data_IF_006972079117
#
_entry.id   IF_006972079117
#
_cell.length_a   1.000
_cell.length_b   1.000
_cell.length_c   1.000
_cell.angle_alpha   90.00
_cell.angle_beta   90.00
_cell.angle_gamma   90.00
#
_symmetry.space_group_name_H-M   'P 1'
#
loop_
_entity.id
_entity.type
_entity.pdbx_description
1 polymer ?
#
# COMPACT_ATOMS: atom_id res chain seq x y z
N UNK A 1 10.31 -12.96 16.43
CA UNK A 1 9.52 -12.37 15.15
C UNK A 1 8.87 -10.75 15.48
N UNK A 2 8.37 -9.84 14.15
CA UNK A 2 7.82 -8.58 14.72
C UNK A 2 6.41 -9.08 14.98
N UNK A 3 5.99 -7.87 15.77
CA UNK A 3 4.39 -8.65 16.39
C UNK A 3 3.23 -8.09 15.24
N UNK A 4 3.60 -7.40 14.48
CA UNK A 4 2.83 -6.99 13.00
C UNK A 4 2.77 -8.30 12.23
N UNK A 5 4.06 -9.24 12.31
CA UNK A 5 3.71 -10.36 11.49
C UNK A 5 3.38 -11.47 12.18
N UNK A 6 3.23 -11.59 13.60
CA UNK A 6 1.95 -12.56 13.99
C UNK A 6 0.50 -12.17 13.86
N UNK A 7 0.56 -10.64 13.99
CA UNK A 7 -0.82 -10.03 13.53
C UNK A 7 -1.80 -10.70 12.49
N UNK A 8 -0.54 -9.96 11.52
CA UNK A 8 -0.95 -10.31 10.18
C UNK A 8 -1.10 -11.97 9.54
N UNK A 9 -0.07 -13.02 10.24
CA UNK A 9 -0.24 -14.36 9.87
C UNK A 9 -1.47 -15.26 10.52
N UNK A 10 -1.85 -14.46 11.69
CA UNK A 10 -2.92 -15.03 12.91
C UNK A 10 -4.43 -14.61 12.05
N UNK A 11 -4.37 -13.36 11.48
CA UNK A 11 -5.61 -13.34 10.74
C UNK A 11 -5.57 -13.52 9.48
N UNK A 12 -4.59 -13.67 8.58
CA UNK A 12 -4.28 -14.24 7.17
C UNK A 12 -5.46 -15.51 7.14
N UNK A 13 -4.36 -16.41 8.15
CA UNK A 13 -5.39 -18.05 8.58
C UNK A 13 -6.26 -17.99 8.82
N UNK A 14 -7.14 -16.88 9.58
CA UNK A 14 -8.27 -17.27 10.53
C UNK A 14 -9.37 -16.89 9.06
N UNK A 15 -8.78 -16.03 8.37
CA UNK A 15 -9.43 -15.24 7.03
C UNK A 15 -9.38 -16.24 5.98
N UNK A 16 -8.61 -16.61 6.08
CA UNK A 16 -8.75 -17.74 4.94
C UNK A 16 -9.45 -18.86 5.22
N UNK A 17 -9.29 -20.02 6.38
CA UNK A 17 -10.08 -20.88 7.01
C UNK A 17 -11.30 -20.24 6.68
N UNK A 18 -11.59 -18.87 7.17
CA UNK A 18 -13.59 -18.83 6.76
C UNK A 18 -13.89 -18.56 5.61
N UNK A 19 -13.11 -18.07 5.10
CA UNK A 19 -13.51 -17.97 3.38
C UNK A 19 -13.53 -19.46 2.55
N UNK A 20 -12.36 -20.36 2.99
CA UNK A 20 -12.64 -21.46 2.58
C UNK A 20 -13.54 -22.45 3.18
N UNK A 21 -14.35 -22.28 4.14
CA UNK A 21 -15.13 -23.34 4.79
C UNK A 21 -16.47 -22.55 5.11
N UNK A 22 -16.71 -21.63 4.72
CA UNK A 22 -18.36 -20.15 4.52
C UNK A 22 -18.37 -20.25 3.02
N UNK A 23 -17.53 -20.14 2.30
CA UNK A 23 -17.42 -19.78 0.82
C UNK A 23 -18.46 -18.86 0.52
N UNK A 24 -18.48 -17.11 1.56
CA UNK A 24 -19.01 -16.27 1.03
C UNK A 24 -18.94 -15.67 -0.49
N UNK A 25 -20.10 -15.43 -1.25
CA UNK A 25 -20.24 -15.64 -2.59
C UNK A 25 -19.86 -14.32 -2.94
N UNK A 26 -20.36 -13.30 -2.59
CA UNK A 26 -19.67 -11.46 -2.43
C UNK A 26 -19.31 -10.92 -1.13
N UNK A 27 -18.34 -9.80 -1.58
CA UNK A 27 -18.74 -9.10 -0.42
C UNK A 27 -20.25 -7.59 -0.79
N UNK A 28 -20.66 -7.62 0.33
CA UNK A 28 -21.47 -6.51 0.11
C UNK A 28 -21.22 -5.36 0.35
N UNK A 29 -21.98 -4.22 -0.18
CA UNK A 29 -21.77 -2.98 -0.17
C UNK A 29 -21.05 -2.38 1.19
N UNK A 30 -22.00 -2.86 2.59
CA UNK A 30 -21.22 -2.30 4.12
C UNK A 30 -20.59 -3.13 4.13
N UNK A 31 -19.87 -3.92 3.68
CA UNK A 31 -17.91 -4.24 3.62
C UNK A 31 -17.29 -4.05 3.12
N UNK A 32 -17.63 -3.96 2.01
CA UNK A 32 -16.58 -2.80 1.35
C UNK A 32 -16.48 -1.65 1.60
N UNK A 33 -17.62 -0.72 2.49
CA UNK A 33 -17.12 0.67 2.89
C UNK A 33 -16.59 0.37 4.25
N UNK A 34 -16.66 -0.50 5.15
CA UNK A 34 -15.72 -0.96 6.38
C UNK A 34 -14.55 -1.08 6.04
N UNK A 35 -14.23 -1.76 5.06
CA UNK A 35 -12.70 -1.91 4.13
C UNK A 35 -12.08 -1.04 3.98
N UNK A 36 -12.93 0.07 3.21
CA UNK A 36 -12.53 1.12 2.52
C UNK A 36 -11.89 2.50 4.06
N UNK A 37 -12.88 2.56 4.79
CA UNK A 37 -12.29 3.04 6.28
C UNK A 37 -11.73 2.37 7.07
N UNK A 38 -11.45 1.14 6.57
CA UNK A 38 -9.94 0.48 7.84
C UNK A 38 -8.57 1.09 6.86
N UNK A 39 -9.00 0.59 5.17
CA UNK A 39 -7.65 1.10 4.63
C UNK A 39 -7.27 2.37 5.02
N UNK A 40 -8.56 3.57 5.00
CA UNK A 40 -8.09 4.64 5.24
C UNK A 40 -7.39 5.04 6.64
N UNK A 41 -7.82 4.85 7.38
CA UNK A 41 -7.33 4.61 8.96
C UNK A 41 -6.01 4.20 9.61
N UNK A 42 -6.17 2.71 9.09
CA UNK A 42 -5.14 2.04 9.37
C UNK A 42 -4.47 1.64 8.41
N UNK A 43 -4.69 1.78 6.84
CA UNK A 43 -3.61 1.79 6.04
C UNK A 43 -2.70 3.37 5.99
N UNK A 44 -3.73 4.47 5.31
CA UNK A 44 -2.85 5.72 4.99
C UNK A 44 -2.08 6.20 6.05
N UNK A 45 -2.02 6.05 7.35
CA UNK A 45 -0.94 6.88 8.33
C UNK A 45 0.17 6.10 8.40
N UNK A 46 0.79 4.97 7.65
CA UNK A 46 2.00 4.74 6.92
C UNK A 46 2.89 5.81 6.91
N UNK A 47 2.16 6.67 5.41
CA UNK A 47 2.79 7.85 5.16
C UNK A 47 2.81 9.26 6.08
N UNK A 48 2.26 8.97 6.93
CA UNK A 48 2.06 10.19 7.95
C UNK A 48 3.39 10.66 9.06
N UNK A 49 4.10 10.01 8.43
CA UNK A 49 5.81 10.18 9.62
C UNK A 49 6.61 11.31 8.43
N UNK A 50 6.32 11.07 7.12
CA UNK A 50 7.08 11.93 6.32
C UNK A 50 7.30 13.47 6.44
N UNK A 51 7.04 13.59 7.18
CA UNK A 51 7.58 14.94 7.08
C UNK A 51 8.08 14.96 8.72
N UNK A 52 8.54 14.19 9.53
CA UNK A 52 9.55 14.06 10.21
C UNK A 52 10.61 13.31 10.10
N UNK A 53 10.62 12.53 9.15
CA UNK A 53 11.45 11.94 7.94
C UNK A 53 12.37 13.37 6.87
N UNK A 54 11.75 13.66 6.62
CA UNK A 54 11.70 15.10 5.73
C UNK A 54 12.64 15.95 6.80
N UNK A 55 12.00 16.13 7.88
CA UNK A 55 13.15 17.24 8.39
C UNK A 55 14.47 16.46 9.04
N UNK A 56 14.78 15.10 9.36
CA UNK A 56 15.57 14.22 9.65
C UNK A 56 16.66 14.57 8.13
N UNK A 57 16.06 14.38 6.77
CA UNK A 57 16.98 14.06 5.92
C UNK A 57 17.43 15.21 5.19
N UNK A 58 16.87 16.37 5.92
CA UNK A 58 16.94 17.66 5.72
C UNK A 58 16.40 18.59 4.87
N UNK A 59 15.33 18.14 4.55
CA UNK A 59 14.50 18.46 3.19
C UNK A 59 13.51 19.82 3.85
N UNK A 60 13.67 19.74 5.07
CA UNK A 60 13.32 21.54 5.37
C UNK A 60 13.36 21.67 7.02
N UNK A 61 13.88 23.16 7.11
CA UNK A 61 14.57 22.88 8.34
C UNK A 61 13.78 23.85 9.35
N UNK A 62 12.74 24.47 8.73
CA UNK A 62 11.81 25.93 9.33
C UNK A 62 10.69 26.15 8.96
N UNK A 63 9.52 26.72 9.43
CA UNK A 63 8.08 27.12 9.17
C UNK A 63 8.34 27.18 7.25
N UNK A 64 8.86 28.23 7.17
CA UNK A 64 9.03 28.34 5.72
C UNK A 64 8.98 27.29 4.84
N UNK A 65 9.83 26.40 5.06
CA UNK A 65 10.76 25.18 4.24
C UNK A 65 9.70 24.15 4.93
N UNK A 66 9.31 24.04 5.33
CA UNK A 66 8.02 22.88 5.92
C UNK A 66 6.99 23.45 4.82
N UNK A 67 6.41 24.53 4.83
CA UNK A 67 5.53 25.16 3.89
C UNK A 67 5.56 24.54 2.56
N UNK A 68 6.55 24.73 2.26
CA UNK A 68 6.83 24.47 0.70
C UNK A 68 7.13 23.17 0.43
N UNK A 69 7.82 22.20 2.04
CA UNK A 69 7.84 20.44 1.65
C UNK A 69 6.35 20.28 1.59
N UNK A 70 5.55 20.73 2.11
CA UNK A 70 3.50 20.67 2.11
C UNK A 70 3.34 20.61 1.06
N UNK A 71 3.78 21.88 0.24
CA UNK A 71 3.38 22.56 -1.07
C UNK A 71 3.43 21.43 -2.56
N UNK A 72 4.88 21.19 -2.13
CA UNK A 72 5.70 20.40 -3.23
C UNK A 72 5.21 18.87 -2.88
N UNK A 73 4.41 18.45 -1.76
CA UNK A 73 3.79 17.51 -1.25
C UNK A 73 2.62 17.16 -2.22
N UNK A 74 1.78 18.14 -1.89
CA UNK A 74 0.80 18.22 -2.52
C UNK A 74 0.30 18.51 -3.92
N UNK A 75 1.41 19.14 -4.67
CA UNK A 75 1.54 18.69 -6.17
C UNK A 75 1.77 17.81 -6.64
N UNK A 76 3.11 16.97 -6.10
CA UNK A 76 2.57 15.49 -6.52
C UNK A 76 1.38 14.55 -6.25
N UNK A 77 0.59 14.92 -5.34
CA UNK A 77 -0.60 14.22 -5.40
C UNK A 77 -1.31 14.83 -6.40
N UNK A 78 -1.70 16.38 -6.46
CA UNK A 78 -2.63 16.79 -7.57
C UNK A 78 -1.99 16.28 -9.23
N UNK A 79 -0.74 16.19 -9.21
CA UNK A 79 0.01 15.77 -10.46
C UNK A 79 -0.63 14.37 -11.24
N UNK A 80 -0.31 13.59 -9.62
CA UNK A 80 -1.04 11.83 -10.04
C UNK A 80 -2.59 11.90 -10.13
N UNK A 81 -3.35 12.67 -9.45
CA UNK A 81 -5.15 12.56 -9.77
C UNK A 81 -5.27 13.26 -10.85
N UNK A 82 -4.32 14.51 -11.73
CA UNK A 82 -4.41 14.58 -13.05
C UNK A 82 -3.94 13.83 -14.13
N UNK A 83 -3.00 13.17 -13.49
CA UNK A 83 -2.71 12.25 -14.67
C UNK A 83 -3.45 11.18 -14.83
N UNK A 84 -4.24 10.63 -13.49
CA UNK A 84 -5.25 9.91 -13.65
C UNK A 84 -6.76 10.10 -14.41
N UNK A 85 -6.71 11.21 -14.75
CA UNK A 85 -7.95 11.96 -15.15
C UNK A 85 -7.62 12.05 -16.68
N UNK A 86 -6.19 12.45 -16.82
CA UNK A 86 -6.14 12.81 -18.46
C UNK A 86 -5.67 10.97 -18.94
N UNK A 87 -4.57 10.17 -18.53
CA UNK A 87 -5.01 8.88 -19.33
C UNK A 87 -4.84 7.75 -17.69
N UNK A 88 -6.07 7.41 -17.47
CA UNK A 88 -6.30 6.45 -16.37
C UNK A 88 -5.71 4.99 -16.28
N UNK A 89 -5.64 4.47 -17.59
CA UNK A 89 -5.31 3.29 -17.21
C UNK A 89 -3.60 3.33 -17.39
N UNK A 90 -2.91 4.24 -18.20
CA UNK A 90 -1.62 4.26 -18.35
C UNK A 90 -1.31 4.39 -16.35
N UNK A 91 -1.58 5.94 -15.86
CA UNK A 91 -1.81 6.06 -14.38
C UNK A 91 -1.80 4.43 -13.66
N UNK A 92 -2.94 3.60 -13.48
CA UNK A 92 -3.04 2.33 -12.97
C UNK A 92 -1.64 1.55 -13.01
N UNK A 93 -1.55 1.45 -14.57
CA UNK A 93 -0.24 0.71 -14.67
C UNK A 93 0.93 0.79 -14.17
N UNK A 94 1.22 2.54 -14.49
CA UNK A 94 2.37 3.31 -13.64
C UNK A 94 2.30 2.79 -12.10
N UNK A 95 0.82 3.40 -11.29
CA UNK A 95 1.13 2.89 -10.22
C UNK A 95 1.37 1.19 -9.53
N UNK A 96 0.90 0.26 -10.41
CA UNK A 96 0.91 -1.23 -10.16
C UNK A 96 2.18 -1.10 -10.06
N UNK A 97 3.24 -0.99 -11.06
CA UNK A 97 4.25 -1.00 -11.14
C UNK A 97 5.66 -0.26 -10.25
N UNK A 98 5.09 1.10 -9.38
CA UNK A 98 5.81 1.28 -8.52
C UNK A 98 5.99 1.23 -7.27
N UNK A 99 4.36 0.34 -7.20
CA UNK A 99 3.97 -0.59 -5.84
C UNK A 99 4.34 -1.38 -5.80
N UNK A 100 4.79 -2.00 -6.58
CA UNK A 100 5.27 -3.66 -6.78
C UNK A 100 6.94 -3.25 -6.16
N UNK A 101 7.39 -2.09 -6.23
CA UNK A 101 8.92 -2.08 -6.34
C UNK A 101 9.14 -1.50 -4.75
N UNK A 102 7.80 -0.83 -4.26
CA UNK A 102 7.63 -0.51 -2.40
C UNK A 102 7.47 -1.84 -1.95
N UNK A 103 6.17 -2.08 -2.10
CA UNK A 103 5.83 -3.15 -1.59
C UNK A 103 6.87 -4.81 -1.50
N UNK A 104 7.60 -5.10 -2.61
CA UNK A 104 8.44 -5.85 -2.97
C UNK A 104 9.65 -5.72 -2.27
N UNK A 105 9.83 -4.41 -1.54
CA UNK A 105 10.80 -3.79 -0.84
C UNK A 105 10.85 -4.34 0.41
N UNK A 106 9.52 -4.98 1.20
CA UNK A 106 9.01 -5.20 2.58
C UNK A 106 10.23 -6.57 3.21
N UNK A 107 10.37 -7.44 1.99
CA UNK A 107 10.89 -8.79 2.42
C UNK A 107 12.19 -8.57 1.33
N UNK A 108 13.17 -9.55 1.54
CA UNK A 108 14.47 -9.88 0.50
C UNK A 108 15.14 -7.72 0.04
N UNK A 109 15.10 -7.67 0.85
CA UNK A 109 15.74 -6.12 0.93
C UNK A 109 17.14 -6.00 0.65
N UNK A 110 17.87 -7.08 1.11
CA UNK A 110 19.22 -7.00 0.94
C UNK A 110 19.78 -7.79 -0.38
N UNK A 111 18.43 -8.39 -1.09
CA UNK A 111 18.78 -8.63 -2.14
C UNK A 111 18.29 -7.94 -3.78
N UNK A 112 19.13 -8.60 -5.34
CA UNK A 112 19.20 -7.26 -6.51
C UNK A 112 17.38 -7.21 -6.37
N UNK A 113 17.28 -6.06 -7.19
CA UNK A 113 16.15 -5.12 -7.19
C UNK A 113 15.31 -6.15 -7.92
N UNK A 114 15.38 -6.59 -8.63
CA UNK A 114 15.02 -7.99 -9.49
C UNK A 114 13.86 -8.44 -8.73
N UNK A 115 14.62 -9.45 -7.74
CA UNK A 115 13.95 -10.29 -6.85
C UNK A 115 12.67 -9.19 -6.22
N UNK A 116 13.13 -8.13 -5.79
CA UNK A 116 12.35 -7.61 -5.30
C UNK A 116 11.03 -7.08 -6.05
N UNK A 117 11.19 -6.20 -7.10
CA UNK A 117 10.27 -6.02 -7.89
C UNK A 117 9.43 -7.16 -8.33
N UNK A 118 9.88 -8.22 -8.96
CA UNK A 118 9.11 -9.42 -8.83
C UNK A 118 8.01 -10.12 -8.20
N UNK A 119 9.07 -9.72 -6.47
CA UNK A 119 8.02 -10.20 -5.55
C UNK A 119 6.37 -9.33 -5.28
N UNK A 120 6.95 -7.99 -5.91
CA UNK A 120 5.74 -7.10 -5.58
C UNK A 120 4.95 -6.95 -6.47
N UNK A 121 5.60 -7.34 -8.00
CA UNK A 121 4.84 -8.00 -9.20
C UNK A 121 3.50 -9.14 -8.85
N UNK A 122 4.19 -9.96 -8.24
CA UNK A 122 3.94 -11.26 -7.70
C UNK A 122 2.84 -11.07 -6.78
N UNK A 123 2.65 -10.67 -5.87
CA UNK A 123 1.86 -9.85 -4.61
C UNK A 123 0.58 -8.97 -5.25
N UNK A 124 0.45 -7.86 -6.00
CA UNK A 124 -0.36 -7.55 -6.70
C UNK A 124 -1.04 -8.03 -7.73
N UNK A 125 -0.69 -9.45 -8.63
CA UNK A 125 -1.08 -10.25 -9.31
C UNK A 125 -1.76 -11.03 -8.91
N UNK A 126 -1.22 -12.03 -7.95
CA UNK A 126 -1.94 -12.87 -7.44
C UNK A 126 -3.48 -12.86 -7.53
N UNK A 127 -3.68 -12.57 -6.45
CA UNK A 127 -5.66 -11.93 -6.67
C UNK A 127 -6.59 -11.82 -8.26
N UNK A 128 -5.50 -12.18 -9.33
CA UNK A 128 -6.64 -12.16 -10.65
C UNK A 128 -6.09 -13.93 -11.01
N UNK A 129 -5.90 -14.84 -10.42
CA UNK A 129 -5.41 -15.96 -10.47
C UNK A 129 -7.20 -16.18 -10.66
N UNK A 130 -7.82 -16.04 -9.32
CA UNK A 130 -8.68 -16.73 -8.83
C UNK A 130 -9.72 -15.57 -9.32
N UNK A 131 -9.81 -14.29 -9.09
CA UNK A 131 -10.82 -13.49 -8.91
C UNK A 131 -10.45 -12.20 -10.09
N UNK A 132 -9.94 -12.95 -11.56
CA UNK A 132 -9.96 -12.00 -12.38
C UNK A 132 -10.61 -11.23 -12.91
N UNK A 133 -12.34 -11.21 -12.51
CA UNK A 133 -13.16 -10.83 -13.22
C UNK A 133 -13.21 -9.49 -11.91
N UNK A 134 -13.14 -9.76 -10.66
CA UNK A 134 -13.57 -8.66 -9.81
C UNK A 134 -12.19 -8.10 -9.74
N UNK A 135 -11.02 -8.56 -10.22
CA UNK A 135 -10.25 -7.35 -9.93
C UNK A 135 -10.53 -6.64 -11.65
N UNK A 136 -10.53 -7.01 -12.80
CA UNK A 136 -11.16 -6.43 -13.69
C UNK A 136 -12.14 -5.58 -13.20
N UNK A 137 -12.83 -5.49 -12.33
CA UNK A 137 -14.16 -4.31 -12.53
C UNK A 137 -13.35 -3.79 -11.37
N UNK A 138 -12.44 -3.51 -10.30
CA UNK A 138 -12.20 -3.10 -9.96
C UNK A 138 -10.98 -1.83 -10.30
N UNK A 139 -10.29 -1.98 -11.54
CA UNK A 139 -9.78 -1.65 -12.16
C UNK A 139 -10.34 -0.66 -13.28
N UNK A 140 -11.98 -1.20 -14.17
CA UNK A 140 -12.71 -0.40 -14.98
C UNK A 140 -13.42 0.80 -13.79
N UNK A 141 -13.70 0.43 -12.45
CA UNK A 141 -14.09 1.29 -11.60
C UNK A 141 -13.16 2.54 -11.38
N UNK A 142 -12.05 2.34 -11.57
CA UNK A 142 -10.60 3.28 -11.33
C UNK A 142 -10.59 4.02 -12.44
N UNK A 143 -10.14 3.40 -13.93
CA UNK A 143 -9.58 3.58 -14.41
C UNK A 143 -10.25 3.86 -16.14
N UNK A 144 -11.45 3.25 -16.26
CA UNK A 144 -12.19 2.95 -17.18
C UNK A 144 -12.25 1.42 -17.73
N UNK A 145 -12.96 1.24 -18.93
CA UNK A 145 -13.49 -0.31 -19.46
C UNK A 145 -12.18 -0.37 -20.09
N UNK A 146 -11.08 0.01 -20.93
CA UNK A 146 -9.93 -0.04 -21.36
C UNK A 146 -8.96 -0.63 -20.27
N UNK A 147 -9.27 -0.67 -18.95
CA UNK A 147 -8.57 -1.18 -17.84
C UNK A 147 -8.57 -2.70 -17.85
N UNK A 148 -9.61 -3.25 -17.78
CA UNK A 148 -10.18 -4.52 -18.04
C UNK A 148 -8.58 -5.55 -18.05
N UNK A 149 -7.77 -5.10 -19.31
CA UNK A 149 -7.03 -5.63 -20.36
C UNK A 149 -5.62 -5.91 -19.41
N UNK A 150 -5.65 -4.88 -18.21
CA UNK A 150 -4.41 -5.29 -17.32
C UNK A 150 -4.80 -6.53 -16.10
N UNK A 151 -5.98 -6.84 -15.48
CA UNK A 151 -6.47 -7.78 -14.92
C UNK A 151 -6.25 -9.15 -15.79
N UNK A 152 -6.66 -9.10 -16.77
CA UNK A 152 -6.22 -10.14 -18.05
C UNK A 152 -4.61 -10.46 -18.19
N UNK A 153 -3.83 -10.10 -18.45
CA UNK A 153 -2.74 -9.84 -18.03
C UNK A 153 -2.18 -10.49 -16.86
N UNK A 154 -2.90 -10.16 -15.63
CA UNK A 154 -2.57 -10.36 -14.65
C UNK A 154 -2.76 -11.78 -14.16
N UNK A 155 -3.64 -12.05 -14.74
CA UNK A 155 -4.36 -13.46 -14.45
C UNK A 155 -3.63 -14.59 -15.38
N UNK A 156 -3.21 -14.07 -16.93
CA UNK A 156 -2.48 -15.20 -17.37
C UNK A 156 -1.18 -15.42 -16.96
N UNK A 157 -0.08 -14.17 -16.93
CA UNK A 157 1.25 -14.07 -15.75
C UNK A 157 0.85 -14.67 -14.60
N UNK A 158 -0.47 -15.11 -13.70
CA UNK A 158 -0.94 -16.03 -12.53
C UNK A 158 0.35 -16.85 -11.93
N UNK A 159 0.41 -18.02 -13.23
CA UNK A 159 0.92 -19.40 -12.34
C UNK A 159 2.63 -18.60 -12.39
N UNK A 160 2.61 -17.95 -13.14
CA UNK A 160 4.61 -17.52 -12.96
C UNK A 160 4.70 -16.53 -11.88
N UNK A 161 3.50 -15.58 -11.30
CA UNK A 161 4.25 -14.91 -10.22
C UNK A 161 3.92 -15.34 -9.00
N UNK A 162 3.00 -16.89 -9.06
CA UNK A 162 2.99 -18.07 -8.31
C UNK A 162 4.37 -18.81 -8.06
N UNK A 163 4.85 -19.06 -8.53
CA UNK A 163 6.44 -19.34 -8.52
C UNK A 163 7.07 -18.41 -8.30
N UNK A 164 6.98 -17.24 -8.84
CA UNK A 164 8.34 -16.37 -8.30
C UNK A 164 7.80 -16.27 -7.06
N UNK A 165 6.46 -15.99 -6.34
CA UNK A 165 6.43 -15.77 -4.96
C UNK A 165 7.27 -17.01 -3.87
N UNK A 166 6.80 -18.23 -4.60
CA UNK A 166 7.48 -19.01 -3.75
C UNK A 166 8.70 -19.09 -3.73
N UNK A 167 9.44 -19.09 -4.53
CA UNK A 167 10.60 -19.02 -4.56
C UNK A 167 11.36 -17.77 -4.07
N UNK A 168 10.64 -16.43 -3.61
CA UNK A 168 11.02 -15.15 -2.89
C UNK A 168 10.92 -15.97 -1.60
N UNK A 169 9.98 -16.52 -0.95
CA UNK A 169 9.64 -17.06 -0.02
C UNK A 169 10.35 -17.73 0.80
N UNK A 170 11.07 -18.83 -0.45
CA UNK A 170 12.13 -20.05 0.20
C UNK A 170 13.41 -18.87 0.17
N UNK A 171 13.95 -18.21 -0.43
CA UNK A 171 15.03 -17.43 -0.50
C UNK A 171 14.74 -15.84 0.81
N UNK A 172 13.38 -15.81 1.20
CA UNK A 172 13.26 -14.89 2.22
C UNK A 172 13.35 -15.83 3.80
N UNK A 173 13.36 -17.29 3.51
CA UNK A 173 12.92 -18.35 4.52
C UNK A 173 14.83 -18.55 5.11
N UNK A 174 15.67 -18.18 4.04
CA UNK A 174 16.78 -18.52 4.29
C UNK A 174 17.73 -17.60 5.17
N UNK A 175 17.35 -16.27 5.07
CA UNK A 175 17.52 -15.22 5.89
C UNK A 175 16.98 -15.32 7.77
N UNK A 176 15.19 -15.11 7.05
CA UNK A 176 14.79 -14.98 8.20
C UNK A 176 13.43 -15.94 8.19
N UNK A 177 12.86 -16.90 8.78
CA UNK A 177 12.09 -17.80 8.48
C UNK A 177 10.53 -17.05 8.50
N UNK A 178 10.47 -16.42 9.11
CA UNK A 178 8.72 -15.37 9.65
C UNK A 178 8.79 -14.91 8.18
N UNK A 179 9.93 -14.03 7.32
CA UNK A 179 9.48 -13.49 6.13
C UNK A 179 9.40 -14.25 5.14
N UNK A 180 9.51 -15.53 4.84
CA UNK A 180 9.17 -16.62 3.83
C UNK A 180 7.84 -16.79 5.05
N UNK A 181 7.21 -17.27 6.03
CA UNK A 181 6.03 -17.35 6.11
C UNK A 181 5.21 -16.37 5.83
N UNK A 182 5.88 -15.06 5.84
CA UNK A 182 4.16 -13.71 5.92
C UNK A 182 4.31 -13.80 4.14
N UNK A 183 5.44 -13.72 3.05
CA UNK A 183 5.37 -14.06 1.77
C UNK A 183 4.34 -15.15 1.35
N UNK A 184 4.43 -16.45 1.90
CA UNK A 184 3.03 -17.41 1.70
C UNK A 184 2.14 -17.45 2.59
N UNK A 185 1.57 -16.70 3.47
CA UNK A 185 0.32 -16.12 4.35
C UNK A 185 -0.35 -15.40 2.72
N UNK A 186 0.59 -14.43 2.36
CA UNK A 186 -0.24 -13.37 1.40
C UNK A 186 -0.27 -13.58 -0.02
N UNK A 187 0.27 -14.91 -0.23
CA UNK A 187 0.52 -16.08 -1.36
C UNK A 187 -1.19 -16.73 -1.34
N UNK A 188 -1.55 -17.26 0.03
CA UNK A 188 -2.77 -17.85 0.34
C UNK A 188 -4.04 -17.24 0.58
N UNK A 189 -4.01 -15.86 1.04
CA UNK A 189 -4.62 -15.13 1.42
C UNK A 189 -5.50 -14.18 -0.17
N UNK A 190 -4.36 -13.72 -1.40
CA UNK A 190 -4.75 -13.66 -2.61
C UNK A 190 -5.47 -14.43 -3.12
N UNK A 191 -5.45 -15.95 -2.38
CA UNK A 191 -5.91 -17.09 -3.70
C UNK A 191 -6.68 -17.96 -2.69
N UNK A 192 -7.44 -17.11 -1.47
CA UNK A 192 -8.58 -17.39 -0.45
C UNK A 192 -9.58 -16.47 -0.67
N UNK A 193 -9.13 -15.23 -0.45
CA UNK A 193 -10.31 -14.03 -0.48
C UNK A 193 -10.83 -13.25 -1.54
N UNK A 194 -11.57 -12.63 -1.44
CA UNK A 194 -11.78 -11.83 -2.65
C UNK A 194 -10.43 -10.60 -2.64
N UNK A 195 -10.37 -9.91 -3.65
CA UNK A 195 -9.06 -9.19 -3.84
C UNK A 195 -8.80 -7.96 -3.12
N UNK A 196 -9.93 -7.26 -2.37
CA UNK A 196 -10.44 -6.44 -1.89
C UNK A 196 -9.97 -6.43 0.07
N UNK A 197 -10.26 -7.86 -0.01
CA UNK A 197 -9.99 -8.52 1.49
C UNK A 197 -8.45 -9.32 1.58
N UNK A 198 -7.95 -9.09 0.84
CA UNK A 198 -6.55 -9.90 0.53
C UNK A 198 -5.49 -8.60 0.83
N UNK A 199 -6.13 -7.52 -0.28
CA UNK A 199 -5.78 -5.74 -0.08
C UNK A 199 -5.65 -5.39 1.24
N UNK A 200 -6.56 -4.94 1.65
CA UNK A 200 -7.11 -4.67 3.21
C UNK A 200 -6.05 -5.18 4.42
N UNK A 201 -6.15 -6.48 4.44
CA UNK A 201 -5.35 -7.49 5.53
C UNK A 201 -4.10 -7.31 5.31
N UNK A 202 -3.57 -7.53 3.95
CA UNK A 202 -1.82 -7.51 4.24
C UNK A 202 -1.80 -5.95 3.96
N UNK A 203 -2.26 -5.09 3.36
CA UNK A 203 -2.05 -3.55 3.42
C UNK A 203 -1.94 -2.93 5.18
N UNK A 204 -3.03 -3.09 5.71
CA UNK A 204 -3.27 -2.60 7.18
C UNK A 204 -1.78 -3.09 7.89
N UNK A 205 -2.61 -4.61 7.99
CA UNK A 205 -1.93 -5.80 9.21
C UNK A 205 0.03 -5.89 8.94
N UNK A 206 0.70 -5.92 7.90
CA UNK A 206 1.42 -6.29 7.62
C UNK A 206 2.43 -5.09 7.07
N UNK A 207 2.28 -4.60 5.84
CA UNK A 207 3.09 -3.51 5.09
C UNK A 207 2.95 -2.27 5.72
N UNK A 208 1.71 -1.50 5.90
CA UNK A 208 1.39 -0.04 6.83
C UNK A 208 1.80 -0.10 8.67
N UNK A 209 1.13 -1.32 9.21
CA UNK A 209 2.09 -1.59 10.22
C UNK A 209 3.34 -1.79 10.69
N UNK A 210 4.26 -2.52 9.75
CA UNK A 210 5.74 -2.72 9.33
C UNK A 210 6.37 -0.97 9.66
N UNK A 211 5.78 -0.19 8.34
CA UNK A 211 6.52 1.34 8.14
C UNK A 211 6.05 1.92 9.14
N UNK A 212 4.74 1.61 10.16
CA UNK A 212 4.67 2.61 11.48
C UNK A 212 5.55 2.38 12.16
N UNK A 213 5.76 1.03 12.75
CA UNK A 213 6.70 0.44 13.98
C UNK A 213 8.00 1.22 13.53
N UNK A 214 8.54 0.95 11.95
CA UNK A 214 10.31 1.39 11.89
C UNK A 214 10.14 2.40 11.92
N UNK A 215 9.35 3.49 11.20
CA UNK A 215 9.21 4.91 11.07
C UNK A 215 9.24 5.40 12.88
N UNK A 216 7.98 5.09 13.90
CA UNK A 216 8.37 5.08 15.21
C UNK A 216 9.83 5.11 15.94
N UNK A 217 10.21 3.62 15.80
CA UNK A 217 11.48 3.63 16.29
C UNK A 217 12.78 4.71 15.41
N UNK A 218 12.58 5.27 14.60
CA UNK A 218 13.66 5.57 14.01
C UNK A 218 13.18 7.34 14.21
N UNK A 219 12.21 7.80 14.12
CA UNK A 219 11.48 8.78 14.68
C UNK A 219 11.04 9.63 15.98
N UNK A 220 11.47 8.42 17.00
CA UNK A 220 10.93 8.23 18.24
C UNK A 220 11.51 9.99 19.12
N UNK A 221 12.36 10.41 18.82
CA UNK A 221 13.19 11.36 19.71
C UNK A 221 12.45 12.51 19.14
N UNK A 222 11.89 12.94 17.92
CA UNK A 222 10.91 14.12 17.26
C UNK A 222 9.50 14.10 17.77
N UNK A 223 9.27 12.68 17.87
CA UNK A 223 7.86 11.97 18.34
C UNK A 223 7.59 12.29 19.76
N UNK A 224 8.70 12.55 21.16
CA UNK A 224 8.11 12.91 21.53
C UNK A 224 8.39 14.39 22.45
N UNK A 225 8.60 15.22 21.07
CA UNK A 225 8.42 16.58 20.85
C UNK A 225 6.78 16.67 20.82
N UNK A 226 6.12 17.92 21.58
CA UNK A 226 5.06 18.11 20.89
C UNK A 226 4.60 18.66 19.70
N UNK A 227 5.31 19.50 18.91
CA UNK A 227 5.46 19.67 17.23
C UNK A 227 5.75 18.43 16.76
N UNK A 228 6.49 17.10 17.11
CA UNK A 228 6.61 16.36 16.25
C UNK A 228 5.31 15.46 16.19
N UNK A 229 4.35 15.42 17.24
CA UNK A 229 3.28 14.49 17.62
C UNK A 229 2.01 15.36 16.35
N UNK A 230 2.05 16.28 16.94
CA UNK A 230 1.23 17.22 16.02
C UNK A 230 1.60 17.10 14.17
N UNK A 231 2.64 17.25 14.00
CA UNK A 231 2.78 16.87 12.88
C UNK A 231 2.35 15.54 12.46
N UNK A 232 2.66 14.37 13.12
CA UNK A 232 2.64 13.14 12.46
C UNK A 232 0.78 13.00 12.65
N UNK A 233 0.14 13.71 13.78
CA UNK A 233 -1.18 13.61 13.81
C UNK A 233 -2.20 14.35 12.73
N UNK A 234 -1.30 15.79 12.56
CA UNK A 234 -1.97 16.15 11.12
C UNK A 234 -1.87 15.91 9.90
N UNK A 235 -0.77 15.15 9.81
CA UNK A 235 -0.41 14.55 8.44
C UNK A 235 -1.24 12.99 8.60
N UNK A 236 -1.91 12.32 9.65
CA UNK A 236 -2.84 11.31 9.58
C UNK A 236 -3.96 11.41 9.15
N UNK A 237 -4.54 12.43 9.85
CA UNK A 237 -5.92 12.87 10.50
C UNK A 237 -6.50 13.39 8.82
N UNK A 238 -5.47 14.16 8.16
CA UNK A 238 -6.12 15.54 6.78
C UNK A 238 -6.74 14.62 5.90
N UNK A 239 -5.96 13.19 5.61
CA UNK A 239 -6.74 12.48 4.31
C UNK A 239 -7.65 11.97 4.72
N UNK A 240 -7.93 11.68 5.71
CA UNK A 240 -9.37 10.89 6.51
C UNK A 240 -10.57 11.89 6.89
N UNK A 241 -10.15 13.51 6.91
CA UNK A 241 -11.03 14.52 7.33
C UNK A 241 -11.49 14.90 5.83
N UNK A 242 -10.79 14.80 4.55
CA UNK A 242 -11.17 14.90 3.31
C UNK A 242 -11.59 13.91 2.46
N UNK A 243 -11.50 12.81 2.61
CA UNK A 243 -12.02 11.77 2.51
C UNK A 243 -13.75 11.88 3.11
N UNK A 244 -14.07 11.95 4.47
CA UNK A 244 -15.10 11.90 4.76
C UNK A 244 -16.11 13.14 4.73
N UNK A 245 -15.23 14.56 4.48
CA UNK A 245 -16.10 15.84 3.36
C UNK A 245 -16.65 15.33 2.45
N UNK A 246 -16.12 15.05 1.52
CA UNK A 246 -16.32 14.48 -0.09
C UNK A 246 -17.28 13.30 -0.05
N UNK A 247 -18.01 12.30 1.05
CA UNK A 247 -18.64 11.31 1.14
C UNK A 247 -20.32 12.21 1.82
N UNK A 248 -20.19 13.12 2.69
CA UNK A 248 -21.31 13.96 3.04
C UNK A 248 -22.03 14.47 2.34
N UNK A 249 -21.67 14.25 1.31
CA UNK A 249 -22.98 14.75 0.21
C UNK A 249 -23.77 14.12 -0.60
N UNK A 250 -24.01 12.73 -0.52
CA UNK A 250 -24.73 11.75 -1.52
C UNK A 250 -25.54 10.59 -1.07
N UNK A 251 -25.96 10.00 -1.56
CA UNK A 251 -27.37 9.10 -1.86
C UNK A 251 -26.56 7.75 -1.90
N UNK A 252 -26.79 6.72 -1.10
CA UNK A 252 -26.34 5.62 -0.96
C UNK A 252 -25.43 4.63 -1.97
N UNK A 253 -26.14 4.76 -2.87
CA UNK A 253 -25.72 3.89 -4.23
C UNK A 253 -24.78 3.99 -5.28
N UNK A 254 -23.88 5.49 -5.31
CA UNK A 254 -23.31 6.12 -6.15
C UNK A 254 -22.07 6.07 -4.85
N UNK A 255 -22.46 6.00 -3.61
CA UNK A 255 -21.40 6.25 -2.99
C UNK A 255 -19.99 4.98 -2.61
N UNK A 256 -20.69 3.55 -3.10
CA UNK A 256 -19.68 2.39 -3.34
C UNK A 256 -18.55 2.82 -4.49
N UNK A 257 -18.84 3.39 -5.59
CA UNK A 257 -18.02 3.20 -6.63
C UNK A 257 -17.43 4.42 -6.37
N UNK A 258 -18.03 5.38 -5.64
CA UNK A 258 -17.02 6.75 -5.64
C UNK A 258 -16.17 6.92 -4.40
N UNK A 259 -16.54 6.03 -3.49
CA UNK A 259 -15.77 5.66 -2.38
C UNK A 259 -14.28 4.91 -2.40
N UNK A 260 -14.99 3.59 -3.67
CA UNK A 260 -13.65 3.27 -3.87
C UNK A 260 -12.80 4.11 -4.84
N UNK A 261 -13.03 5.06 -5.88
CA UNK A 261 -12.38 6.11 -6.58
C UNK A 261 -11.79 6.78 -5.38
N UNK A 262 -11.91 7.27 -4.06
CA UNK A 262 -11.28 8.02 -3.32
C UNK A 262 -10.14 7.52 -2.78
N UNK A 263 -10.93 6.37 -2.27
CA UNK A 263 -9.83 5.52 -1.58
C UNK A 263 -8.58 5.07 -2.40
N UNK A 264 -8.80 4.59 -3.30
CA UNK A 264 -7.82 4.04 -3.90
C UNK A 264 -6.79 5.01 -5.12
N UNK A 265 -7.59 6.01 -5.66
CA UNK A 265 -7.08 6.85 -6.20
C UNK A 265 -6.58 7.90 -5.17
N UNK A 266 -6.82 8.42 -4.30
CA UNK A 266 -6.40 9.10 -3.10
C UNK A 266 -5.01 8.30 -2.24
N UNK A 267 -5.25 6.99 -2.46
CA UNK A 267 -3.94 5.88 -1.87
C UNK A 267 -3.17 6.15 -2.97
N UNK A 268 -3.31 6.07 -4.28
CA UNK A 268 -1.86 6.03 -5.13
C UNK A 268 -1.67 7.85 -5.01
N UNK A 269 -2.37 8.95 -4.65
CA UNK A 269 -1.93 10.26 -4.60
C UNK A 269 -1.25 10.79 -3.37
N UNK A 270 -1.38 9.67 -2.45
CA UNK A 270 -0.52 10.27 -1.13
C UNK A 270 0.85 9.35 -0.88
N UNK A 271 0.58 8.14 -1.74
CA UNK A 271 1.50 7.01 -1.46
C UNK A 271 2.98 7.21 -2.43
N UNK A 272 2.67 7.71 -3.50
CA UNK A 272 4.07 8.71 -4.39
C UNK A 272 4.49 9.40 -4.13
N UNK A 273 4.38 10.51 -3.45
CA UNK A 273 5.24 11.42 -2.65
C UNK A 273 5.98 10.35 -1.25
N UNK A 274 4.84 9.78 -0.58
CA UNK A 274 5.40 9.11 0.30
C UNK A 274 6.68 7.95 -0.22
N UNK A 275 6.71 7.38 -1.18
CA UNK A 275 7.53 6.33 -1.96
C UNK A 275 8.93 7.44 -2.36
N UNK A 276 8.76 8.58 -2.92
CA UNK A 276 9.91 9.58 -3.04
C UNK A 276 10.41 10.12 -1.74
N UNK A 277 9.57 10.57 -0.73
CA UNK A 277 10.51 10.72 0.35
C UNK A 277 11.55 9.77 0.86
N UNK A 278 10.63 7.95 0.96
CA UNK A 278 11.60 6.97 1.43
C UNK A 278 12.30 6.76 0.36
N UNK A 279 12.89 6.67 -1.16
CA UNK A 279 13.30 6.98 -1.94
C UNK A 279 14.79 7.79 -1.55
N UNK A 280 14.71 9.07 -1.34
CA UNK A 280 15.33 9.74 -1.52
C UNK A 280 16.19 9.57 0.12
N UNK A 281 15.55 9.27 1.00
CA UNK A 281 16.25 7.97 2.63
C UNK A 281 17.46 7.11 2.17
N UNK A 282 16.42 6.24 1.14
CA UNK A 282 17.35 4.85 1.31
C UNK A 282 18.86 5.63 0.65
N UNK A 283 18.24 6.46 -0.60
CA UNK A 283 19.60 6.74 -1.39
C UNK A 283 20.65 7.62 -0.21
N UNK A 284 20.48 8.32 0.53
CA UNK A 284 21.05 8.91 1.54
C UNK A 284 22.09 8.42 2.37
N UNK A 285 20.97 6.98 2.96
CA UNK A 285 21.82 6.15 3.69
C UNK A 285 22.93 5.12 2.67
N UNK A 286 22.72 4.84 1.74
CA UNK A 286 23.52 4.31 0.87
C UNK A 286 24.84 5.13 0.75
N UNK A 287 24.39 6.27 0.23
CA UNK A 287 25.98 7.29 0.04
C UNK A 287 26.51 6.99 1.08
N UNK A 288 26.00 7.25 3.04
CA UNK A 288 26.94 7.64 4.01
C UNK A 288 28.11 6.51 3.83
N UNK A 289 27.38 5.09 3.64
CA UNK A 289 28.15 3.58 4.07
C UNK A 289 29.19 3.08 2.74
N UNK A 290 29.03 4.09 1.81
CA UNK A 290 29.67 4.30 0.79
C UNK A 290 30.99 5.00 0.85
N UNK A 291 31.06 6.01 1.86
CA UNK A 291 32.11 7.44 2.31
C UNK A 291 32.25 6.62 3.51
N UNK A 292 32.39 5.69 4.03
CA UNK A 292 33.03 5.20 5.53
C UNK A 292 34.00 4.06 5.49
#
# INVERSE_FOLDING_TARGET
>A
MPIESYLFITVAVATSLLFVLLNPQTLGAGQIAVMSVVVAVLGLPHGALDPLMAHRLGLYHGPLSLLLFFIGYSTLSALIVGLWLLTPVASLVGFLVISAAHFGSDWNSKRPAAIRIFTGLALLSLPAIRDAEQVAQLYVILSGPDAEIVASWQAAAGPVFLVAMLMAAAIASRTRLYEGVELFMAATLALTTPPLVFFTVYFCLLHSARHLREGFATERDALRRPAGRALFGGAALAPVLVAVMLLLGDAPAVLDQRLLKIVFIGLAALTVPHMVVVTIGARAARRARAAA
#
